data_IF_397418821096
#
_entry.id   IF_397418821096
#
_cell.length_a   1.000
_cell.length_b   1.000
_cell.length_c   1.000
_cell.angle_alpha   90.00
_cell.angle_beta   90.00
_cell.angle_gamma   90.00
#
_symmetry.space_group_name_H-M   'P 1'
#
loop_
_entity.id
_entity.type
_entity.pdbx_description
1 polymer ?
#
# COMPACT_ATOMS: atom_id res chain seq x y z
N UNK A 1 -100.99 3.77 20.28
CA UNK A 1 -100.35 2.68 19.63
C UNK A 1 -99.13 3.45 18.83
N UNK A 2 -98.37 3.62 19.17
CA UNK A 2 -96.83 4.10 18.99
C UNK A 2 -95.71 3.32 18.95
N UNK A 3 -95.01 3.50 17.78
CA UNK A 3 -94.25 2.30 17.09
C UNK A 3 -92.77 3.07 17.76
N UNK A 4 -91.95 2.92 18.53
CA UNK A 4 -91.20 3.53 18.38
C UNK A 4 -89.58 2.49 17.67
N UNK A 5 -89.41 2.99 16.38
CA UNK A 5 -88.30 2.01 15.96
C UNK A 5 -86.77 2.73 16.25
N UNK A 6 -85.96 2.36 17.14
CA UNK A 6 -84.86 2.30 17.53
C UNK A 6 -83.65 2.20 16.60
N UNK A 7 -83.53 3.17 16.03
CA UNK A 7 -82.11 3.50 15.09
C UNK A 7 -81.23 3.44 15.56
N UNK A 8 -79.95 2.41 15.51
CA UNK A 8 -78.67 2.59 15.95
C UNK A 8 -77.89 2.68 14.38
N UNK A 9 -77.59 4.34 14.80
CA UNK A 9 -76.34 4.84 14.37
C UNK A 9 -75.14 3.86 14.44
N UNK A 10 -74.64 3.20 13.35
CA UNK A 10 -72.97 2.59 13.58
C UNK A 10 -71.94 3.75 12.97
N UNK A 11 -71.26 3.82 14.05
CA UNK A 11 -70.70 4.87 13.50
C UNK A 11 -69.39 4.11 13.10
N UNK A 12 -69.03 4.32 11.96
CA UNK A 12 -68.33 3.67 11.18
C UNK A 12 -66.53 4.77 11.41
N UNK A 13 -65.67 4.36 12.43
CA UNK A 13 -64.58 4.92 12.55
C UNK A 13 -63.66 4.57 11.34
N UNK A 14 -63.42 5.10 10.50
CA UNK A 14 -62.20 5.09 9.64
C UNK A 14 -60.96 5.52 10.83
N UNK A 15 -60.12 4.98 11.04
CA UNK A 15 -58.91 4.75 11.61
C UNK A 15 -58.07 5.54 10.38
N UNK A 16 -57.64 7.05 10.45
CA UNK A 16 -56.47 7.01 9.19
C UNK A 16 -55.24 6.27 10.26
N UNK A 17 -54.84 5.67 10.22
CA UNK A 17 -53.31 4.83 10.89
C UNK A 17 -52.65 6.00 10.32
N UNK A 18 -52.25 7.31 10.03
CA UNK A 18 -50.80 7.68 9.98
C UNK A 18 -49.91 6.59 10.14
N UNK A 19 -49.50 6.52 8.66
CA UNK A 19 -47.98 5.69 8.59
C UNK A 19 -47.03 6.49 8.55
N UNK A 20 -46.81 6.23 9.53
CA UNK A 20 -45.10 7.56 9.25
C UNK A 20 -44.28 6.69 8.47
N UNK A 21 -43.96 7.64 7.49
CA UNK A 21 -42.80 8.09 6.57
C UNK A 21 -42.04 7.57 7.28
N UNK A 22 -41.82 5.99 6.40
CA UNK A 22 -39.88 5.42 6.94
C UNK A 22 -39.20 6.88 6.51
N UNK A 23 -38.02 7.04 7.49
CA UNK A 23 -37.00 8.06 6.98
C UNK A 23 -36.59 7.84 6.04
N UNK A 24 -36.46 8.90 4.89
CA UNK A 24 -35.83 8.81 3.25
C UNK A 24 -34.58 8.47 3.81
N UNK A 25 -34.04 7.09 2.80
CA UNK A 25 -32.73 6.34 2.94
C UNK A 25 -31.67 7.36 2.56
N UNK A 26 -30.89 7.28 3.44
CA UNK A 26 -29.67 8.11 3.84
C UNK A 26 -28.62 7.73 2.44
N UNK A 27 -28.55 8.60 1.72
CA UNK A 27 -27.28 8.02 0.93
C UNK A 27 -26.30 7.50 1.47
N UNK A 28 -25.50 6.26 1.11
CA UNK A 28 -24.39 6.27 1.65
C UNK A 28 -23.09 6.24 0.43
N UNK A 29 -22.16 6.47 0.61
CA UNK A 29 -20.64 6.53 -0.39
C UNK A 29 -19.91 5.89 0.56
N UNK A 30 -18.99 5.37 -0.49
CA UNK A 30 -17.68 5.17 -0.78
C UNK A 30 -16.63 5.60 -1.18
N UNK A 31 -15.29 6.66 -0.37
CA UNK A 31 -14.92 7.02 -1.09
C UNK A 31 -13.83 7.82 -0.33
N UNK A 32 -11.76 8.07 -0.97
CA UNK A 32 -11.25 8.13 -0.35
C UNK A 32 -10.18 9.17 -0.72
N UNK A 33 -8.80 9.02 -0.47
CA UNK A 33 -7.68 9.68 -1.52
C UNK A 33 -6.73 8.75 -2.02
N UNK A 34 -6.06 8.81 -3.35
CA UNK A 34 -4.71 7.98 -3.76
C UNK A 34 -4.10 9.72 -3.75
N UNK A 35 -2.60 8.81 -3.63
CA UNK A 35 -1.46 9.50 -3.57
C UNK A 35 -0.08 9.18 -3.45
N UNK A 36 0.72 10.07 -4.19
CA UNK A 36 2.01 9.53 -4.09
C UNK A 36 3.13 9.70 -3.08
N UNK A 37 2.72 8.21 -2.08
CA UNK A 37 3.73 8.21 -1.00
C UNK A 37 5.13 8.44 -1.03
N UNK A 38 6.08 9.53 -1.36
CA UNK A 38 7.21 10.04 -1.40
C UNK A 38 8.63 9.25 -0.85
N UNK A 39 8.34 9.18 0.26
CA UNK A 39 9.04 8.45 1.30
C UNK A 39 8.62 7.18 1.40
N UNK A 40 7.41 6.52 0.94
CA UNK A 40 7.37 5.30 1.36
C UNK A 40 7.04 5.17 2.60
N UNK A 41 6.51 5.86 3.55
CA UNK A 41 6.40 5.72 5.48
C UNK A 41 4.82 5.58 5.49
N UNK A 42 4.15 5.34 3.76
CA UNK A 42 2.68 4.90 3.98
C UNK A 42 1.39 5.90 5.20
N UNK A 43 1.80 7.04 4.93
CA UNK A 43 1.17 7.82 5.20
C UNK A 43 1.31 9.37 4.29
N UNK A 44 0.27 10.12 3.96
CA UNK A 44 -0.18 11.18 3.61
C UNK A 44 0.09 12.13 4.58
N UNK A 45 1.21 12.82 3.89
CA UNK A 45 1.88 14.25 4.74
C UNK A 45 2.63 15.05 3.53
N UNK A 46 2.91 15.91 4.04
CA UNK A 46 3.22 17.10 3.46
C UNK A 46 4.68 17.14 2.03
N UNK A 47 5.25 15.62 2.57
CA UNK A 47 6.25 15.74 1.22
C UNK A 47 5.34 14.74 0.10
N UNK A 48 4.11 14.10 0.44
CA UNK A 48 3.35 13.90 -0.64
C UNK A 48 2.98 14.80 -1.59
N UNK A 49 1.89 13.88 -2.49
CA UNK A 49 1.16 14.73 -3.85
C UNK A 49 -0.10 13.64 -3.99
N UNK A 50 -1.14 14.78 -4.64
CA UNK A 50 -2.07 13.61 -4.66
C UNK A 50 -2.89 12.96 -5.87
N UNK A 51 -2.85 11.60 -6.28
CA UNK A 51 -2.69 11.16 -7.63
C UNK A 51 -4.22 11.29 -8.30
N UNK A 52 -4.59 12.32 -9.40
CA UNK A 52 -5.42 12.73 -10.31
C UNK A 52 -5.50 11.52 -11.16
N UNK A 53 -6.83 10.79 -11.61
CA UNK A 53 -6.71 10.70 -13.01
C UNK A 53 -6.97 8.95 -12.81
N UNK A 54 -6.76 8.46 -11.64
CA UNK A 54 -6.17 7.09 -11.31
C UNK A 54 -7.87 6.76 -11.29
N UNK A 55 -8.00 5.31 -11.54
CA UNK A 55 -8.90 4.40 -11.60
C UNK A 55 -9.62 3.77 -10.48
N UNK A 56 -10.42 3.77 -9.65
CA UNK A 56 -10.85 3.35 -8.46
C UNK A 56 -11.81 2.43 -8.72
N UNK A 57 -12.05 1.20 -8.22
CA UNK A 57 -13.43 0.30 -8.29
C UNK A 57 -13.57 -0.19 -7.05
N UNK A 58 -15.09 -0.07 -6.93
CA UNK A 58 -15.60 -0.79 -5.98
C UNK A 58 -16.34 -2.29 -6.26
N UNK A 59 -16.01 -3.07 -5.44
CA UNK A 59 -17.08 -4.25 -5.63
C UNK A 59 -17.48 -4.36 -4.02
N UNK A 60 -19.00 -4.61 -4.26
CA UNK A 60 -19.27 -5.10 -2.74
C UNK A 60 -19.79 -6.65 -3.14
N UNK A 61 -19.46 -7.63 -2.22
CA UNK A 61 -20.15 -8.99 -2.07
C UNK A 61 -21.30 -9.10 -1.42
N UNK A 62 -22.39 -9.76 -1.61
CA UNK A 62 -23.25 -10.32 -0.49
C UNK A 62 -22.88 -11.28 0.60
N UNK A 63 -23.51 -11.82 1.56
CA UNK A 63 -23.30 -13.09 2.57
C UNK A 63 -22.79 -14.35 1.99
N UNK A 64 -23.17 -14.69 0.32
CA UNK A 64 -22.94 -15.63 -0.19
C UNK A 64 -21.44 -15.66 -1.11
N UNK A 65 -21.02 -14.40 -0.82
CA UNK A 65 -19.97 -14.33 -1.64
C UNK A 65 -19.88 -13.70 -3.16
N UNK A 66 -21.10 -13.88 -3.78
CA UNK A 66 -21.28 -13.12 -4.82
C UNK A 66 -21.48 -11.52 -5.04
N UNK A 67 -20.84 -11.14 -5.97
CA UNK A 67 -21.51 -9.52 -6.89
C UNK A 67 -22.14 -9.10 -6.54
N UNK A 68 -22.58 -7.94 -5.64
CA UNK A 68 -23.64 -7.91 -5.99
C UNK A 68 -24.25 -6.22 -6.40
N UNK A 69 -23.08 -5.30 -5.75
CA UNK A 69 -22.68 -4.41 -6.09
C UNK A 69 -21.11 -4.25 -7.25
N UNK A 70 -20.85 -3.15 -8.17
CA UNK A 70 -19.81 -2.79 -8.49
C UNK A 70 -19.97 -1.65 -9.52
N UNK A 71 -18.98 -0.82 -8.86
CA UNK A 71 -18.60 0.44 -9.67
C UNK A 71 -17.10 0.86 -9.60
N UNK A 72 -17.08 2.02 -10.88
CA UNK A 72 -15.43 2.35 -10.98
C UNK A 72 -15.73 3.66 -10.94
N UNK A 73 -15.13 4.79 -10.28
CA UNK A 73 -14.64 6.27 -10.05
C UNK A 73 -13.48 6.25 -10.36
N UNK A 74 -12.96 7.87 -10.89
CA UNK A 74 -11.69 8.62 -11.33
C UNK A 74 -11.65 9.43 -10.11
N UNK A 75 -10.17 9.61 -9.71
CA UNK A 75 -9.74 10.44 -8.95
C UNK A 75 -9.82 11.81 -9.24
N UNK A 76 -10.14 12.73 -8.58
CA UNK A 76 -10.05 14.09 -9.23
C UNK A 76 -11.51 14.40 -9.73
N UNK A 77 -12.13 13.53 -10.03
CA UNK A 77 -13.69 14.01 -10.59
C UNK A 77 -14.35 13.19 -10.40
N UNK A 78 -15.80 13.97 -9.99
CA UNK A 78 -16.88 13.83 -9.32
C UNK A 78 -17.46 12.68 -9.91
N UNK A 79 -17.99 11.50 -9.09
CA UNK A 79 -18.64 10.12 -9.95
C UNK A 79 -20.00 10.59 -10.67
N UNK A 80 -20.51 10.47 -11.58
CA UNK A 80 -21.72 10.73 -11.80
C UNK A 80 -23.13 10.67 -11.32
N UNK A 81 -22.53 9.55 -9.88
CA UNK A 81 -24.17 9.42 -8.77
C UNK A 81 -23.90 10.35 -7.80
N UNK A 82 -22.90 11.34 -8.12
CA UNK A 82 -22.78 11.99 -6.39
C UNK A 82 -23.20 13.11 -6.66
N UNK A 83 -23.41 13.98 -6.46
CA UNK A 83 -23.61 15.64 -6.63
C UNK A 83 -22.41 16.09 -6.01
N UNK A 84 -22.10 17.65 -6.33
CA UNK A 84 -21.46 18.67 -5.38
C UNK A 84 -21.36 18.61 -4.10
N UNK A 85 -22.55 18.62 -3.75
CA UNK A 85 -23.37 19.20 -2.64
C UNK A 85 -23.15 17.74 -1.57
N UNK A 86 -23.03 16.42 -2.13
CA UNK A 86 -23.24 15.41 -1.88
C UNK A 86 -21.67 15.27 -1.10
N UNK A 87 -21.30 15.53 -2.07
CA UNK A 87 -19.79 15.59 -1.69
C UNK A 87 -19.22 15.88 -0.57
N UNK A 88 -19.27 17.71 -0.95
CA UNK A 88 -19.29 18.73 0.11
C UNK A 88 -19.79 18.27 1.76
N UNK A 89 -21.01 17.38 1.64
CA UNK A 89 -21.28 16.97 3.19
C UNK A 89 -20.89 15.63 3.10
N UNK A 90 -20.46 15.01 2.72
CA UNK A 90 -19.69 13.81 2.89
C UNK A 90 -18.63 13.58 3.13
N UNK A 91 -17.45 15.14 2.55
CA UNK A 91 -16.26 14.83 3.10
C UNK A 91 -15.73 16.41 2.92
N UNK A 92 -16.70 17.25 4.01
CA UNK A 92 -16.14 18.32 4.97
C UNK A 92 -16.05 17.96 6.45
N UNK A 93 -15.21 18.99 7.14
CA UNK A 93 -14.00 19.00 6.92
C UNK A 93 -13.06 17.61 8.15
N UNK A 94 -12.79 16.24 7.65
CA UNK A 94 -11.94 15.53 8.67
C UNK A 94 -10.51 16.58 8.38
N UNK A 95 -10.19 16.87 9.76
CA UNK A 95 -9.26 18.28 10.12
C UNK A 95 -7.81 18.14 9.27
N UNK A 96 -8.18 18.90 8.04
CA UNK A 96 -6.14 19.17 7.58
C UNK A 96 -6.94 19.07 5.86
N UNK A 97 -7.92 18.52 5.31
CA UNK A 97 -7.78 18.11 3.95
C UNK A 97 -8.66 19.44 3.23
N UNK A 98 -8.40 19.91 2.06
CA UNK A 98 -8.50 21.06 1.29
C UNK A 98 -9.94 21.60 1.30
N UNK A 99 -9.98 22.86 0.94
CA UNK A 99 -11.17 23.43 0.79
C UNK A 99 -11.96 23.11 -0.01
N UNK A 100 -13.69 23.11 0.17
CA UNK A 100 -14.55 22.60 -0.54
C UNK A 100 -14.48 22.80 -1.79
N UNK A 101 -14.79 21.46 -2.53
CA UNK A 101 -14.72 21.43 -3.93
C UNK A 101 -13.25 20.45 -4.75
N UNK A 102 -11.95 21.00 -3.67
CA UNK A 102 -11.03 20.26 -4.12
C UNK A 102 -11.12 18.59 -3.92
N UNK A 103 -11.18 18.00 -5.46
CA UNK A 103 -11.57 16.44 -6.24
C UNK A 103 -10.03 15.68 -5.88
N UNK A 104 -9.04 16.76 -5.78
CA UNK A 104 -7.40 16.27 -5.79
C UNK A 104 -7.29 14.82 -5.64
N UNK A 105 -7.12 13.52 -5.77
CA UNK A 105 -6.75 12.75 -5.68
C UNK A 105 -7.76 11.65 -5.15
N UNK A 106 -8.84 12.16 -4.94
CA UNK A 106 -10.05 11.91 -4.28
C UNK A 106 -10.93 10.95 -5.00
N UNK A 107 -11.76 9.92 -4.88
CA UNK A 107 -12.80 9.59 -4.96
C UNK A 107 -14.32 9.00 -4.40
N UNK A 108 -15.19 9.09 -4.75
CA UNK A 108 -16.26 8.99 -3.88
C UNK A 108 -17.47 8.23 -4.67
N UNK A 109 -18.20 7.36 -4.19
CA UNK A 109 -18.74 6.30 -5.19
C UNK A 109 -19.82 6.27 -4.08
N UNK A 110 -21.45 6.83 -4.50
CA UNK A 110 -22.97 6.22 -3.84
C UNK A 110 -23.02 4.94 -4.13
N UNK A 111 -23.21 3.84 -3.38
CA UNK A 111 -23.44 2.63 -3.32
C UNK A 111 -24.85 2.30 -3.03
N UNK A 112 -25.68 3.25 -2.32
CA UNK A 112 -26.70 3.19 -1.97
C UNK A 112 -28.09 3.70 -2.88
N UNK A 113 -28.68 3.39 -3.27
CA UNK A 113 -29.79 3.77 -4.15
C UNK A 113 -30.98 4.42 -3.55
N UNK A 114 -31.81 5.46 -3.35
CA UNK A 114 -33.20 6.13 -2.89
C UNK A 114 -34.23 5.35 -1.89
N UNK A 115 -33.55 3.76 -1.93
CA UNK A 115 -34.75 3.21 -0.73
C UNK A 115 -33.68 2.06 -0.20
N UNK A 116 -32.63 2.86 0.41
CA UNK A 116 -31.31 2.51 1.07
C UNK A 116 -31.31 0.68 1.07
N UNK A 117 -31.30 0.20 0.28
CA UNK A 117 -31.09 -1.06 -0.50
C UNK A 117 -29.65 -1.16 -1.80
N UNK A 118 -28.63 -1.89 -1.75
CA UNK A 118 -27.44 -1.90 -2.55
C UNK A 118 -28.11 -2.58 -3.89
N UNK A 119 -28.51 -1.77 -5.20
CA UNK A 119 -29.11 -2.35 -6.49
C UNK A 119 -28.36 -3.78 -7.05
N UNK A 120 -29.09 -4.50 -6.93
CA UNK A 120 -28.69 -6.20 -6.80
C UNK A 120 -28.56 -7.17 -5.67
N UNK A 121 -28.44 -6.10 -4.37
CA UNK A 121 -28.14 -6.59 -3.49
C UNK A 121 -29.06 -7.21 -2.44
N UNK A 122 -29.04 -8.65 -1.94
CA UNK A 122 -30.00 -8.82 -0.91
C UNK A 122 -30.44 -7.64 0.13
N UNK A 123 -30.88 -7.68 0.78
CA UNK A 123 -31.17 -7.22 1.86
C UNK A 123 -30.60 -7.51 3.15
N UNK A 124 -29.41 -6.38 3.84
CA UNK A 124 -28.71 -7.46 4.81
C UNK A 124 -29.58 -7.24 6.01
N UNK A 125 -29.44 -8.59 6.22
CA UNK A 125 -30.00 -9.08 7.63
C UNK A 125 -29.42 -8.67 8.91
N UNK A 126 -29.48 -8.40 9.35
CA UNK A 126 -28.34 -8.48 11.15
C UNK A 126 -27.47 -9.12 11.62
N UNK A 127 -27.82 -9.81 10.48
CA UNK A 127 -26.40 -11.70 10.31
C UNK A 127 -25.52 -10.75 9.43
N UNK A 128 -25.90 -10.43 8.77
CA UNK A 128 -24.90 -10.51 7.24
C UNK A 128 -24.72 -9.33 6.66
N UNK A 129 -23.95 -8.45 6.80
CA UNK A 129 -23.22 -7.36 6.47
C UNK A 129 -22.49 -7.64 4.92
N UNK A 130 -22.75 -6.60 4.29
CA UNK A 130 -22.16 -6.50 2.67
C UNK A 130 -20.70 -6.39 2.98
N UNK A 131 -20.14 -7.48 2.15
CA UNK A 131 -18.71 -6.74 2.19
C UNK A 131 -17.90 -6.21 1.29
N UNK A 132 -17.51 -4.81 1.21
CA UNK A 132 -16.99 -4.10 0.04
C UNK A 132 -15.67 -4.37 -0.07
N UNK A 133 -14.74 -4.26 -1.51
CA UNK A 133 -13.79 -4.06 -1.47
C UNK A 133 -13.61 -2.66 -2.33
N UNK A 134 -12.32 -2.11 -2.29
CA UNK A 134 -11.86 -1.05 -2.77
C UNK A 134 -10.41 -1.95 -4.15
N UNK A 135 -10.12 -1.48 -5.39
CA UNK A 135 -9.44 -1.63 -5.72
C UNK A 135 -8.63 -0.51 -6.65
N UNK A 136 -7.30 -0.29 -6.80
CA UNK A 136 -7.07 0.73 -7.77
C UNK A 136 -6.56 -0.36 -8.76
N UNK A 137 -6.86 0.35 -10.52
CA UNK A 137 -6.15 0.10 -11.34
C UNK A 137 -5.16 0.22 -11.70
N UNK A 138 -4.44 -0.13 -11.24
CA UNK A 138 -2.50 -0.06 -11.45
C UNK A 138 -2.12 0.59 -12.78
N UNK A 139 -3.17 0.45 -14.33
CA UNK A 139 -2.75 0.44 -15.45
C UNK A 139 -3.19 2.60 -15.37
N UNK A 140 -4.15 2.93 -14.60
CA UNK A 140 -4.08 4.11 -14.61
C UNK A 140 -3.72 5.12 -14.08
N UNK A 141 -2.18 4.51 -13.13
CA UNK A 141 -1.49 5.03 -12.15
C UNK A 141 0.04 6.03 -12.83
N UNK A 142 0.31 7.34 -12.65
CA UNK A 142 1.06 7.92 -13.62
C UNK A 142 2.62 6.94 -13.23
N UNK A 143 2.97 6.88 -14.46
CA UNK A 143 4.58 5.75 -14.56
C UNK A 143 5.76 6.43 -13.45
N UNK A 144 5.30 7.99 -12.85
CA UNK A 144 6.01 8.36 -11.65
C UNK A 144 5.36 7.64 -10.09
N UNK A 145 4.44 7.34 -10.20
CA UNK A 145 3.78 6.82 -8.74
C UNK A 145 3.22 5.28 -9.21
N UNK A 146 3.72 4.26 -9.12
CA UNK A 146 3.64 2.70 -9.93
C UNK A 146 3.34 1.87 -8.50
N UNK A 147 4.71 2.11 -8.15
CA UNK A 147 5.28 1.27 -7.01
C UNK A 147 4.07 1.42 -6.19
N UNK A 148 3.56 0.19 -5.60
CA UNK A 148 2.28 0.23 -4.50
C UNK A 148 2.92 0.05 -2.93
N UNK A 149 2.70 1.03 -2.22
CA UNK A 149 3.44 0.84 -0.79
C UNK A 149 2.94 -0.22 -0.02
N UNK A 150 3.40 -1.13 0.05
CA UNK A 150 2.98 -2.10 1.08
C UNK A 150 2.83 -1.52 2.49
N UNK A 151 1.52 -1.47 3.38
CA UNK A 151 1.52 -0.99 3.99
C UNK A 151 3.21 -1.56 5.01
N UNK A 152 3.66 -0.95 5.78
CA UNK A 152 5.19 -1.42 6.34
C UNK A 152 5.17 -2.46 7.19
N UNK A 153 5.71 -3.20 6.37
CA UNK A 153 6.05 -4.70 6.88
C UNK A 153 6.28 -4.91 8.46
N UNK A 154 4.91 -5.41 8.96
CA UNK A 154 4.42 -5.04 10.44
C UNK A 154 3.52 -4.22 10.81
N UNK A 155 2.56 -4.76 10.32
CA UNK A 155 1.21 -4.48 11.27
C UNK A 155 1.71 -4.03 12.52
N UNK A 156 1.39 -2.67 13.27
CA UNK A 156 1.65 -2.94 14.49
C UNK A 156 1.45 -4.02 15.59
N UNK A 157 2.43 -4.30 16.08
CA UNK A 157 2.22 -5.76 17.33
C UNK A 157 0.79 -5.64 17.84
N UNK A 158 0.14 -6.39 17.34
CA UNK A 158 -1.32 -6.00 18.17
C UNK A 158 -1.55 -6.41 19.66
N UNK A 159 -1.44 -5.50 20.15
CA UNK A 159 -0.84 -5.29 21.65
C UNK A 159 -1.22 -5.80 22.66
N UNK A 160 -2.55 -6.11 22.32
CA UNK A 160 -3.43 -7.42 23.06
C UNK A 160 -3.70 -8.68 22.56
N UNK A 161 -2.87 -8.81 21.69
CA UNK A 161 -2.82 -10.09 21.01
C UNK A 161 -4.23 -10.71 20.39
N UNK A 162 -5.61 -9.80 20.17
CA UNK A 162 -6.97 -10.17 19.89
C UNK A 162 -6.83 -10.43 18.86
N UNK A 163 -6.42 -9.92 17.67
CA UNK A 163 -6.57 -10.15 16.60
C UNK A 163 -7.79 -8.91 16.04
N UNK A 164 -8.15 -8.19 17.13
CA UNK A 164 -8.55 -6.68 16.33
C UNK A 164 -7.57 -5.78 15.85
N UNK A 165 -7.61 -4.60 15.46
CA UNK A 165 -6.89 -3.52 15.67
C UNK A 165 -7.16 -1.87 16.03
N UNK A 166 -8.53 -2.43 17.06
CA UNK A 166 -9.23 -1.05 17.57
C UNK A 166 -8.84 -0.54 18.41
N UNK A 167 -7.67 -0.80 19.20
CA UNK A 167 -7.52 -0.42 20.80
C UNK A 167 -6.41 0.46 20.82
N UNK A 168 -6.24 1.36 21.86
CA UNK A 168 -5.14 2.58 21.66
C UNK A 168 -3.86 1.45 21.83
N UNK A 169 -3.90 0.52 22.12
CA UNK A 169 -2.98 -0.55 22.97
C UNK A 169 -2.41 -1.16 22.04
N UNK A 170 -2.74 -0.98 20.74
CA UNK A 170 -2.48 -1.72 19.48
C UNK A 170 -1.58 -0.86 18.42
N UNK A 171 -1.23 0.79 18.89
CA UNK A 171 -0.31 1.38 18.87
C UNK A 171 -0.87 2.41 17.60
N UNK A 172 -0.72 3.51 17.22
CA UNK A 172 -1.05 4.46 16.54
C UNK A 172 -0.77 3.49 14.51
N UNK A 173 -1.85 3.27 14.41
CA UNK A 173 -1.94 3.14 12.69
C UNK A 173 -1.14 4.37 12.04
N UNK A 174 -0.59 4.08 11.05
CA UNK A 174 0.13 5.19 10.32
C UNK A 174 -0.71 6.17 10.14
N UNK A 175 -2.09 5.92 9.67
CA UNK A 175 -3.27 7.21 9.66
C UNK A 175 -3.38 7.80 10.82
N UNK A 176 -3.50 7.36 11.69
CA UNK A 176 -3.56 8.70 13.08
C UNK A 176 -5.22 8.18 13.04
N UNK A 177 -6.01 7.78 12.42
CA UNK A 177 -7.63 7.83 12.62
C UNK A 177 -8.00 6.12 13.15
N UNK A 178 -9.03 6.19 13.57
CA UNK A 178 -9.84 4.99 13.90
C UNK A 178 -10.21 4.35 13.00
N UNK A 179 -10.14 3.63 12.23
CA UNK A 179 -10.66 2.86 11.64
C UNK A 179 -12.19 2.01 12.26
N UNK A 180 -12.97 3.17 12.02
CA UNK A 180 -14.09 3.11 13.14
C UNK A 180 -14.87 4.22 13.10
N UNK A 181 -16.09 4.10 12.37
CA UNK A 181 -16.77 5.54 12.26
C UNK A 181 -16.43 6.53 13.83
N UNK A 182 -16.83 7.98 13.57
CA UNK A 182 -15.87 8.75 14.29
C UNK A 182 -16.99 9.37 15.78
N UNK A 183 -18.16 8.25 15.58
CA UNK A 183 -19.20 8.22 16.96
C UNK A 183 -19.59 6.86 17.11
N UNK A 184 -18.92 5.86 16.20
CA UNK A 184 -19.26 4.47 17.17
C UNK A 184 -18.13 4.20 18.55
N UNK A 185 -18.59 3.62 19.13
CA UNK A 185 -18.04 3.54 20.86
C UNK A 185 -17.04 2.01 20.19
N UNK A 186 -15.63 2.00 20.32
CA UNK A 186 -14.76 1.23 20.42
C UNK A 186 -15.00 -0.43 20.43
N UNK A 187 -16.67 -0.62 21.20
CA UNK A 187 -17.14 -1.83 21.10
C UNK A 187 -17.81 -2.22 20.14
N UNK A 188 -17.65 -1.41 19.09
CA UNK A 188 -18.21 -1.51 17.83
C UNK A 188 -17.37 -2.15 16.96
N UNK A 189 -16.02 -1.73 17.48
CA UNK A 189 -15.00 -1.68 16.15
C UNK A 189 -14.86 -3.64 16.42
N UNK A 190 -14.40 -3.68 17.98
CA UNK A 190 -14.53 -4.95 18.57
C UNK A 190 -15.42 -6.12 18.18
N UNK A 191 -16.69 -5.81 18.19
CA UNK A 191 -17.70 -6.44 17.94
C UNK A 191 -17.93 -6.91 16.08
N UNK A 192 -16.58 -6.47 15.14
CA UNK A 192 -16.70 -7.16 13.81
C UNK A 192 -15.47 -6.73 13.31
N UNK A 193 -14.14 -7.15 13.58
CA UNK A 193 -12.95 -6.56 12.94
C UNK A 193 -12.92 -6.78 11.65
N UNK A 194 -12.24 -6.10 10.79
CA UNK A 194 -12.06 -5.70 9.90
C UNK A 194 -10.37 -6.67 9.78
N UNK A 195 -10.52 -7.84 8.80
CA UNK A 195 -9.40 -8.48 8.22
C UNK A 195 -8.43 -7.55 7.57
N UNK A 196 -7.34 -7.21 7.88
CA UNK A 196 -5.94 -7.36 7.40
C UNK A 196 -6.27 -7.51 6.30
N UNK A 197 -5.76 -6.45 5.42
CA UNK A 197 -5.39 -6.36 3.63
C UNK A 197 -4.65 -7.47 3.38
N UNK A 198 -5.08 -8.39 2.61
CA UNK A 198 -4.26 -9.36 1.81
C UNK A 198 -3.36 -8.76 0.39
N UNK A 199 -2.72 -9.43 -0.39
CA UNK A 199 -1.95 -9.21 -1.73
C UNK A 199 -3.26 -8.72 -2.32
N UNK A 200 -2.93 -6.91 -2.86
CA UNK A 200 -3.96 -6.07 -3.68
C UNK A 200 -5.22 -6.23 -3.17
N UNK A 201 -5.40 -6.15 -2.06
CA UNK A 201 -6.75 -5.82 -1.37
C UNK A 201 -6.33 -4.80 -0.48
N UNK A 202 -6.80 -3.70 -0.87
CA UNK A 202 -6.32 -2.72 0.02
C UNK A 202 -7.41 -1.84 1.27
N UNK A 203 -8.82 -2.39 1.25
CA UNK A 203 -9.45 -2.38 2.36
C UNK A 203 -10.61 -3.65 1.94
N UNK A 204 -10.93 -4.00 3.22
CA UNK A 204 -12.46 -4.95 3.28
C UNK A 204 -12.97 -3.99 4.33
N UNK A 205 -14.42 -3.42 4.16
CA UNK A 205 -15.57 -2.82 5.32
C UNK A 205 -16.49 -3.42 5.34
N UNK A 206 -17.47 -3.93 6.55
CA UNK A 206 -18.77 -4.11 6.60
C UNK A 206 -19.77 -3.42 6.66
N UNK A 207 -20.45 -3.18 6.14
CA UNK A 207 -21.52 -1.71 6.69
C UNK A 207 -22.46 -2.70 7.43
N UNK A 208 -23.16 -1.62 8.66
CA UNK A 208 -24.16 -2.26 9.55
C UNK A 208 -25.29 -2.28 8.91
N UNK A 209 -26.21 -3.40 9.92
CA UNK A 209 -27.71 -3.67 9.36
C UNK A 209 -28.66 -2.06 9.20
N UNK A 210 -29.51 -2.38 8.33
CA UNK A 210 -30.44 -0.66 7.78
C UNK A 210 -30.81 0.26 9.29
N UNK A 211 -30.48 1.12 8.94
CA UNK A 211 -30.84 1.75 9.85
C UNK A 211 -30.34 2.64 11.11
N UNK A 212 -28.94 1.96 10.75
CA UNK A 212 -27.96 2.77 11.56
C UNK A 212 -27.32 4.22 10.75
N UNK A 213 -26.99 5.19 11.43
CA UNK A 213 -26.47 6.45 10.24
C UNK A 213 -24.69 5.99 10.03
N UNK A 214 -24.50 5.48 9.33
CA UNK A 214 -23.17 5.49 8.71
C UNK A 214 -22.62 6.68 8.43
N UNK A 215 -22.51 7.95 8.75
CA UNK A 215 -21.83 8.92 8.83
C UNK A 215 -20.31 9.16 8.22
N UNK A 216 -20.45 8.97 6.72
CA UNK A 216 -19.00 8.97 6.28
C UNK A 216 -17.43 8.53 6.80
N UNK A 217 -17.46 7.18 7.00
CA UNK A 217 -16.55 6.52 7.19
C UNK A 217 -15.78 6.58 5.74
N UNK A 218 -14.64 7.22 5.83
CA UNK A 218 -13.02 7.29 4.77
C UNK A 218 -12.58 6.10 4.83
N UNK A 219 -12.16 5.08 4.37
CA UNK A 219 -11.48 3.82 4.88
C UNK A 219 -10.57 3.70 3.81
N UNK A 220 -8.95 4.16 4.17
CA UNK A 220 -7.87 3.91 3.32
C UNK A 220 -7.54 4.77 2.70
N UNK A 221 -6.48 5.58 2.80
CA UNK A 221 -5.61 6.60 1.80
C UNK A 221 -5.18 5.33 1.17
N UNK A 222 -4.65 5.39 -0.07
CA UNK A 222 -3.47 4.57 -1.36
C UNK A 222 -2.84 5.20 -1.13
N UNK A 223 -1.52 5.01 -0.55
CA UNK A 223 -0.05 5.19 -1.22
C UNK A 223 0.30 4.65 -1.65
N UNK A 224 1.06 5.63 -2.71
CA UNK A 224 1.50 4.83 -4.21
C UNK A 224 3.44 5.12 -4.04
N UNK A 225 4.30 4.69 -3.82
CA UNK A 225 5.47 4.70 -4.24
C UNK A 225 5.91 5.49 -5.21
N UNK A 226 7.18 6.43 -5.63
CA UNK A 226 7.12 6.88 -6.94
C UNK A 226 8.07 5.56 -7.67
N UNK A 227 7.89 4.69 -8.43
CA UNK A 227 8.34 4.02 -9.69
C UNK A 227 9.87 4.01 -9.20
N UNK A 228 10.54 3.36 -8.65
CA UNK A 228 11.94 3.08 -8.60
C UNK A 228 12.48 3.80 -9.50
N UNK A 229 12.75 4.96 -9.78
CA UNK A 229 13.11 4.93 -11.60
C UNK A 229 13.98 3.88 -11.18
N UNK A 230 14.01 3.09 -12.94
CA UNK A 230 14.98 2.01 -13.49
C UNK A 230 16.06 2.80 -13.37
N UNK A 231 17.19 3.20 -12.51
CA UNK A 231 17.95 3.80 -11.56
C UNK A 231 19.13 2.54 -11.60
N UNK A 232 20.04 2.68 -12.13
CA UNK A 232 21.16 1.60 -12.16
C UNK A 232 20.75 0.54 -11.51
N UNK A 233 20.97 -0.97 -12.38
CA UNK A 233 20.72 -1.82 -11.24
C UNK A 233 22.34 -2.19 -10.51
N UNK A 234 21.88 -2.90 -9.00
CA UNK A 234 22.91 -3.35 -8.10
C UNK A 234 24.03 -4.21 -8.97
N UNK A 235 23.94 -4.40 -10.43
CA UNK A 235 25.15 -4.86 -11.04
C UNK A 235 26.78 -4.68 -10.58
N UNK A 236 27.23 -5.73 -10.91
CA UNK A 236 29.21 -5.38 -10.87
C UNK A 236 28.94 -4.18 -11.72
N UNK A 237 28.50 -3.97 -12.87
CA UNK A 237 28.93 -2.93 -13.94
C UNK A 237 28.54 -1.52 -13.46
N UNK A 238 27.58 -1.40 -12.53
CA UNK A 238 27.12 -0.19 -11.89
C UNK A 238 28.79 0.13 -10.79
N UNK A 239 28.50 -0.93 -9.39
CA UNK A 239 29.68 -0.63 -8.95
C UNK A 239 31.25 -0.19 -9.47
N UNK A 240 31.36 -0.89 -10.74
CA UNK A 240 32.73 -0.44 -11.25
C UNK A 240 33.15 0.78 -12.10
N UNK A 241 31.79 1.29 -12.43
CA UNK A 241 31.73 2.99 -13.14
C UNK A 241 31.44 3.91 -12.30
N UNK A 242 31.06 3.71 -10.89
CA UNK A 242 30.57 4.56 -10.01
C UNK A 242 31.53 4.50 -8.51
N UNK A 243 32.69 5.15 -8.89
CA UNK A 243 33.83 5.12 -8.27
C UNK A 243 32.87 6.15 -6.23
N UNK A 244 32.36 6.88 -6.39
CA UNK A 244 31.88 7.99 -5.67
C UNK A 244 30.64 6.48 -4.29
N UNK A 245 29.85 6.21 -5.06
CA UNK A 245 29.09 5.44 -4.37
C UNK A 245 29.75 4.31 -3.79
N UNK A 246 31.37 3.52 -4.90
CA UNK A 246 32.04 2.26 -4.13
C UNK A 246 32.97 3.26 -2.86
N UNK A 247 33.15 4.16 -3.45
CA UNK A 247 33.64 5.19 -1.76
C UNK A 247 32.88 5.15 -0.28
N UNK A 248 31.45 5.58 -0.91
CA UNK A 248 30.54 5.85 0.50
C UNK A 248 30.34 4.48 1.03
N UNK A 249 30.68 3.22 0.26
CA UNK A 249 30.22 1.78 0.75
C UNK A 249 31.35 1.10 1.51
N UNK A 250 32.82 1.71 1.51
CA UNK A 250 33.91 1.06 2.03
C UNK A 250 33.98 1.48 3.45
N UNK A 251 34.79 0.73 4.51
CA UNK A 251 35.37 -0.33 3.85
C UNK A 251 34.84 -1.50 4.17
N UNK A 252 34.88 -2.60 3.03
CA UNK A 252 34.27 -4.04 3.27
C UNK A 252 35.05 -5.25 3.29
N UNK A 253 34.70 -6.13 4.22
CA UNK A 253 35.66 -7.00 4.41
C UNK A 253 35.32 -8.06 2.98
N UNK A 254 36.33 -8.83 2.61
CA UNK A 254 36.06 -9.68 1.43
C UNK A 254 37.90 -10.35 1.12
N UNK A 255 37.65 -12.09 1.31
CA UNK A 255 38.30 -12.76 1.59
C UNK A 255 39.82 -13.08 2.52
N UNK A 256 39.47 -12.77 3.81
CA UNK A 256 40.16 -12.11 4.72
C UNK A 256 40.68 -11.13 4.91
N UNK A 257 40.83 -9.85 3.65
CA UNK A 257 40.82 -8.38 3.87
C UNK A 257 40.08 -7.72 3.45
N UNK A 258 40.33 -6.56 4.51
CA UNK A 258 39.57 -5.36 4.55
C UNK A 258 39.73 -4.64 3.22
N UNK A 259 38.73 -4.03 2.29
CA UNK A 259 38.92 -3.78 1.24
C UNK A 259 38.57 -1.95 2.00
N UNK A 260 39.73 -1.07 1.32
CA UNK A 260 39.65 0.12 2.14
C UNK A 260 39.72 1.23 0.67
N UNK A 261 40.47 1.06 -0.56
CA UNK A 261 40.94 1.73 -1.83
C UNK A 261 39.58 1.56 -2.54
N UNK A 262 39.02 2.60 -3.16
CA UNK A 262 37.86 2.25 -4.53
C UNK A 262 38.87 1.67 -5.45
N UNK A 263 39.94 2.04 -5.63
CA UNK A 263 40.49 0.87 -7.09
C UNK A 263 40.62 -0.49 -6.65
N UNK A 264 40.73 -0.88 -5.53
CA UNK A 264 40.82 -2.12 -5.57
C UNK A 264 40.17 -2.63 -5.56
N UNK A 265 38.60 -1.88 -4.79
CA UNK A 265 37.15 -2.37 -4.49
C UNK A 265 36.73 -2.40 -6.35
N UNK A 266 37.24 -1.68 -7.09
CA UNK A 266 37.19 -1.72 -8.90
C UNK A 266 37.30 -2.66 -9.32
N UNK A 267 38.54 -2.73 -9.26
CA UNK A 267 39.65 -3.83 -9.68
C UNK A 267 38.88 -5.12 -9.46
N UNK A 268 38.83 -5.54 -8.18
CA UNK A 268 38.33 -6.75 -8.06
C UNK A 268 36.42 -7.04 -8.24
N UNK A 269 35.88 -6.05 -8.40
CA UNK A 269 34.70 -6.13 -9.20
C UNK A 269 34.65 -5.98 -10.90
N UNK A 270 35.67 -5.81 -11.31
CA UNK A 270 36.43 -6.28 -12.42
C UNK A 270 36.77 -7.74 -13.00
N UNK A 271 37.30 -8.40 -12.09
CA UNK A 271 37.63 -9.12 -12.47
C UNK A 271 37.03 -10.30 -13.46
N UNK A 272 37.75 -10.95 -14.71
CA UNK A 272 36.74 -11.38 -15.21
C UNK A 272 37.31 -13.49 -14.83
N UNK A 273 36.36 -13.96 -15.51
CA UNK A 273 37.06 -15.63 -15.68
C UNK A 273 35.92 -16.34 -14.72
N UNK A 274 35.77 -17.50 -14.58
CA UNK A 274 35.29 -18.39 -13.62
C UNK A 274 35.57 -18.74 -11.98
N UNK A 275 34.99 -19.51 -11.34
CA UNK A 275 36.05 -20.16 -10.11
C UNK A 275 35.55 -18.71 -9.37
N UNK A 276 37.04 -19.10 -8.48
CA UNK A 276 37.30 -17.90 -7.51
C UNK A 276 37.40 -16.50 -8.38
N UNK A 277 37.41 -16.26 -9.42
CA UNK A 277 37.51 -14.74 -9.78
C UNK A 277 36.11 -14.49 -10.45
N UNK A 278 35.04 -15.33 -10.59
CA UNK A 278 33.60 -15.30 -10.69
C UNK A 278 32.85 -14.95 -9.44
N UNK A 279 33.42 -15.67 -8.37
CA UNK A 279 32.74 -15.35 -6.93
C UNK A 279 33.32 -14.16 -6.68
N UNK A 280 35.08 -13.81 -6.85
CA UNK A 280 35.03 -12.60 -6.44
C UNK A 280 34.38 -11.27 -6.49
N UNK A 281 34.37 -11.32 -8.15
CA UNK A 281 33.52 -10.66 -8.54
C UNK A 281 32.56 -10.21 -8.06
N UNK A 282 31.07 -11.27 -8.02
CA UNK A 282 29.83 -10.89 -7.47
C UNK A 282 29.97 -11.33 -5.93
N UNK A 283 31.27 -11.52 -5.01
CA UNK A 283 30.60 -11.17 -4.12
C UNK A 283 31.19 -10.41 -3.31
N UNK A 284 32.59 -9.65 -3.99
CA UNK A 284 32.40 -8.08 -3.60
C UNK A 284 31.25 -7.33 -4.03
N UNK A 285 30.73 -7.81 -5.15
CA UNK A 285 29.76 -6.27 -5.55
C UNK A 285 28.42 -6.95 -4.59
N UNK A 286 28.20 -8.31 -3.88
CA UNK A 286 27.19 -8.19 -2.59
C UNK A 286 27.50 -7.81 -1.90
N UNK A 287 28.69 -7.78 -1.61
CA UNK A 287 29.16 -7.01 -0.12
C UNK A 287 28.68 -5.78 -0.01
N UNK A 288 29.13 -4.68 -1.03
CA UNK A 288 28.81 -3.52 -1.06
C UNK A 288 27.33 -3.57 -1.66
N UNK A 289 26.30 -4.20 -1.19
CA UNK A 289 24.88 -4.34 -2.00
C UNK A 289 24.42 -4.04 -0.53
N UNK A 290 24.77 -5.22 -0.24
CA UNK A 290 24.51 -5.31 2.28
C UNK A 290 24.86 -4.35 2.38
N UNK A 291 26.35 -3.61 2.18
CA UNK A 291 26.68 -2.38 3.09
C UNK A 291 25.75 -1.20 2.53
N UNK A 292 25.07 -0.75 1.36
CA UNK A 292 24.45 0.28 0.95
C UNK A 292 22.68 -0.13 1.36
N UNK A 293 22.41 -1.12 1.13
CA UNK A 293 20.88 -1.84 1.30
C UNK A 293 20.12 -2.52 2.12
N UNK A 294 21.28 -3.08 2.63
CA UNK A 294 20.82 -4.78 3.76
C UNK A 294 21.30 -5.41 2.82
N UNK A 295 21.09 -6.78 3.42
CA UNK A 295 20.63 -8.45 2.54
C UNK A 295 20.47 -8.93 3.92
N UNK A 296 19.62 -10.11 2.53
CA UNK A 296 19.13 -11.25 3.57
C UNK A 296 19.66 -12.51 4.22
N UNK A 297 19.35 -12.95 5.24
CA UNK A 297 20.37 -14.09 6.10
C UNK A 297 21.19 -14.72 4.92
N UNK A 298 20.44 -15.35 3.94
CA UNK A 298 21.05 -16.35 3.17
C UNK A 298 22.34 -16.03 2.49
N UNK A 299 21.84 -14.66 1.88
CA UNK A 299 23.03 -14.12 0.88
C UNK A 299 24.39 -13.62 2.20
N UNK A 300 24.39 -12.96 3.07
CA UNK A 300 24.86 -12.91 4.20
C UNK A 300 25.76 -14.38 4.54
N UNK A 301 24.98 -15.04 4.77
CA UNK A 301 26.23 -16.59 5.33
C UNK A 301 26.62 -16.75 3.81
N UNK A 302 26.07 -16.20 2.85
CA UNK A 302 27.05 -17.39 1.18
C UNK A 302 28.23 -16.35 1.17
N UNK A 303 27.82 -15.25 1.58
CA UNK A 303 28.96 -14.31 1.93
C UNK A 303 30.11 -14.65 2.86
N UNK A 304 29.48 -14.69 4.28
CA UNK A 304 30.30 -15.11 4.91
C UNK A 304 31.90 -16.49 4.34
N UNK A 305 30.68 -17.79 4.32
CA UNK A 305 31.07 -18.98 4.10
C UNK A 305 32.64 -19.17 2.65
N UNK A 306 31.92 -18.29 1.77
CA UNK A 306 32.80 -17.77 0.99
C UNK A 306 34.25 -16.86 1.10
N UNK A 307 33.90 -15.79 1.96
CA UNK A 307 34.99 -15.18 2.53
C UNK A 307 36.25 -15.98 3.21
N UNK A 308 35.33 -16.69 4.49
CA UNK A 308 36.36 -18.10 4.92
C UNK A 308 37.17 -19.02 4.18
N UNK A 309 36.57 -19.23 2.99
CA UNK A 309 36.65 -20.37 2.28
C UNK A 309 38.09 -19.83 1.35
N UNK A 310 37.66 -18.32 0.81
CA UNK A 310 38.70 -17.85 0.05
C UNK A 310 40.13 -16.83 0.58
N UNK A 311 40.03 -16.86 2.11
CA UNK A 311 40.59 -16.50 2.77
C UNK A 311 41.45 -17.63 3.43
N UNK A 312 41.14 -19.25 3.64
CA UNK A 312 42.19 -19.96 3.77
C UNK A 312 42.32 -20.97 2.16
N UNK A 313 41.95 -20.71 0.87
CA UNK A 313 42.30 -20.95 -0.02
C UNK A 313 42.06 -22.80 -0.52
N UNK A 314 41.05 -22.83 0.38
CA UNK A 314 40.47 -23.34 0.22
C UNK A 314 39.53 -24.27 -1.02
N UNK A 315 39.97 -25.46 -1.28
CA UNK A 315 40.11 -25.65 -2.92
C UNK A 315 38.73 -26.76 -2.91
N UNK A 316 38.45 -27.02 -1.82
CA UNK A 316 37.08 -27.99 -1.71
C UNK A 316 35.39 -26.88 -2.11
N UNK A 317 35.66 -25.72 -1.96
CA UNK A 317 34.65 -25.31 -1.58
C UNK A 317 34.30 -24.75 -3.38
N UNK A 318 32.69 -24.97 -3.27
CA UNK A 318 32.35 -24.41 -4.57
C UNK A 318 32.01 -22.97 -5.14
N UNK A 319 32.60 -22.31 -5.49
CA UNK A 319 32.86 -20.86 -5.75
C UNK A 319 32.43 -20.58 -7.12
N UNK A 320 31.94 -21.72 -7.74
CA UNK A 320 31.41 -21.71 -8.95
C UNK A 320 29.88 -21.57 -8.85
N UNK A 321 28.83 -21.82 -8.22
CA UNK A 321 27.92 -22.21 -7.46
C UNK A 321 27.69 -21.10 -6.61
N UNK A 322 28.57 -20.67 -5.60
CA UNK A 322 28.22 -19.55 -4.95
C UNK A 322 28.32 -18.32 -5.87
N UNK A 323 29.05 -17.76 -6.74
CA UNK A 323 29.34 -17.27 -7.50
C UNK A 323 27.85 -17.06 -8.65
N UNK A 324 27.38 -17.71 -9.02
CA UNK A 324 25.83 -17.76 -9.33
C UNK A 324 24.90 -17.26 -9.06
N UNK A 325 24.81 -17.80 -7.10
CA UNK A 325 23.65 -16.80 -6.81
C UNK A 325 23.67 -15.76 -5.83
N UNK A 326 24.91 -15.35 -6.22
CA UNK A 326 25.65 -13.66 -6.14
C UNK A 326 25.23 -13.11 -7.21
N UNK A 327 25.38 -13.81 -8.49
CA UNK A 327 25.19 -13.34 -9.55
C UNK A 327 23.41 -12.53 -9.29
N UNK A 328 22.61 -13.66 -9.00
CA UNK A 328 21.22 -13.55 -9.32
C UNK A 328 21.17 -12.53 -8.28
N UNK A 329 21.27 -12.73 -6.99
CA UNK A 329 21.41 -11.68 -6.34
C UNK A 329 21.44 -10.01 -6.64
N UNK A 330 23.05 -10.13 -7.25
CA UNK A 330 23.09 -8.32 -7.29
C UNK A 330 22.87 -8.35 -8.43
N UNK A 331 21.81 -9.15 -9.71
CA UNK A 331 21.09 -8.76 -10.68
C UNK A 331 18.88 -9.13 -10.63
N UNK A 332 19.01 -8.59 -9.51
CA UNK A 332 18.01 -9.13 -8.99
C UNK A 332 16.77 -7.81 -9.58
N UNK A 333 17.35 -6.75 -10.40
CA UNK A 333 16.49 -5.79 -10.75
C UNK A 333 15.77 -4.47 -9.92
N UNK A 334 16.61 -4.46 -8.41
CA UNK A 334 16.54 -3.68 -7.67
C UNK A 334 16.87 -2.54 -7.55
N UNK A 335 16.49 -1.63 -7.70
CA UNK A 335 16.69 0.03 -7.86
C UNK A 335 17.48 0.15 -6.84
N UNK A 336 18.87 1.25 -7.05
CA UNK A 336 19.21 1.92 -6.06
C UNK A 336 19.20 3.16 -5.56
N UNK A 337 18.61 3.31 -4.54
CA UNK A 337 18.02 4.34 -3.99
C UNK A 337 18.90 6.12 -4.69
N UNK A 338 17.51 7.17 -4.47
CA UNK A 338 18.52 8.22 -5.04
C UNK A 338 18.92 8.81 -4.11
N UNK A 339 20.53 8.70 -4.35
CA UNK A 339 21.62 9.36 -3.10
C UNK A 339 22.58 8.95 -4.22
N UNK A 340 23.19 7.53 -4.22
CA UNK A 340 24.12 7.13 -4.33
C UNK A 340 24.67 7.89 -5.72
N UNK A 341 23.69 7.82 -6.69
CA UNK A 341 23.54 7.72 -8.28
C UNK A 341 24.01 9.75 -8.79
N UNK A 342 24.27 10.54 -8.12
CA UNK A 342 24.46 11.42 -8.18
C UNK A 342 25.62 12.35 -8.99
N UNK A 343 26.21 11.08 -9.40
CA UNK A 343 28.09 11.49 -10.24
C UNK A 343 27.68 10.60 -11.67
N UNK A 344 27.77 10.77 -12.49
CA UNK A 344 27.69 10.21 -14.40
C UNK A 344 28.69 9.04 -14.04
N UNK A 345 28.77 8.10 -14.68
CA UNK A 345 29.39 7.12 -14.80
C UNK A 345 30.89 7.39 -15.38
N UNK A 346 32.03 7.29 -14.79
CA UNK A 346 33.18 7.19 -14.67
C UNK A 346 33.94 5.52 -15.02
N UNK A 347 34.05 5.27 -16.18
CA UNK A 347 34.56 3.93 -16.26
C UNK A 347 36.67 4.25 -16.83
N UNK A 348 37.15 5.28 -16.48
CA UNK A 348 38.17 5.24 -16.67
C UNK A 348 38.76 5.83 -15.12
N UNK A 349 38.41 5.83 -14.24
CA UNK A 349 38.20 6.48 -12.44
C UNK A 349 39.67 5.69 -12.33
N UNK A 350 39.80 4.23 -12.40
CA UNK A 350 40.94 3.30 -11.78
C UNK A 350 42.32 3.68 -13.00
N UNK A 351 42.04 4.15 -14.35
CA UNK A 351 43.36 3.74 -15.25
C UNK A 351 44.27 4.83 -14.92
N UNK A 352 45.50 4.48 -15.04
CA UNK A 352 46.51 5.08 -15.06
C UNK A 352 46.61 6.18 -15.76
N UNK A 353 47.04 7.48 -15.52
CA UNK A 353 46.79 8.47 -16.07
C UNK A 353 47.52 8.44 -17.73
N UNK A 354 48.66 7.61 -17.60
CA UNK A 354 49.36 7.67 -19.11
C UNK A 354 48.69 6.27 -20.06
N UNK A 355 47.19 6.17 -19.64
CA UNK A 355 46.21 5.07 -20.42
C UNK A 355 45.35 6.39 -21.22
N UNK A 356 45.34 7.41 -20.51
CA UNK A 356 43.68 8.06 -20.91
C UNK A 356 43.77 8.77 -22.17
N UNK A 357 44.35 8.82 -22.63
CA UNK A 357 44.73 9.39 -24.32
C UNK A 357 44.25 8.37 -25.18
#
# INVERSE_FOLDING_TARGET
MWISRSGRLAAIALGAGLVAASPAAANQFVGDLVYCDTDANGRYDGADFTLDGVEVRVSCTDAGGATCFESTATTGVLHPSVTPSAFDTACAPAAGYSAAGDLSGRYLVEIMGTNGALPGCLPPTAQRPYQCRVTVNEATLPDTCNGLVTPIAGLPADGNGDGDWCDPEDGPFPEGQILGDSSASQAACEAAPSPGPSDGVHTTFSFPAPGQNTVCSLYADFGYTPRAEEGPTRTPGFWKNHPNAVAATLPVSFCGRTVTNVCDAIGLAGQQGGGINAFTRHALTAALNCSAFGCSAEIQALLAEGNAACASNDASYDFGGAASVLDEFNNSGDAIPSGLEQEAANPKYCQPAAKRR
#
